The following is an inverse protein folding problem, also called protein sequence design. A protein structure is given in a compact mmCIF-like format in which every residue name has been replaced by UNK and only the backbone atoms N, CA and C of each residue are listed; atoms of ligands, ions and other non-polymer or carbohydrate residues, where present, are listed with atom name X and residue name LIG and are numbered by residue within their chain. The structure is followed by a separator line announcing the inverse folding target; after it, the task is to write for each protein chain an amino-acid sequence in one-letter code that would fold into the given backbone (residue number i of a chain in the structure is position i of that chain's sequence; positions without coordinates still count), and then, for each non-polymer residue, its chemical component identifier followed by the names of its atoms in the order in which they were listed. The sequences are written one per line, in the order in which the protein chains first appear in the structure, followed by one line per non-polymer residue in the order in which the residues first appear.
data_IF_549115542218
#
_entry.id   IF_549115542218
#
_cell.length_a   1.000
_cell.length_b   1.000
_cell.length_c   1.000
_cell.angle_alpha   90.00
_cell.angle_beta   90.00
_cell.angle_gamma   90.00
#
_symmetry.space_group_name_H-M   'P 1'
#
loop_
_entity.id
_entity.type
_entity.pdbx_description
1 polymer ?
#
# COMPACT_ATOMS: atom_id res chain seq x y z
N UNK A 1 -46.26 42.45 -23.65
CA UNK A 1 -46.11 40.72 -23.53
C UNK A 1 -44.79 40.55 -22.79
N UNK A 2 -44.71 41.25 -21.07
CA UNK A 2 -45.01 39.86 -20.22
C UNK A 2 -44.32 38.18 -20.47
N UNK A 3 -43.76 38.84 -19.61
CA UNK A 3 -42.58 37.00 -19.05
C UNK A 3 -41.71 37.57 -17.70
N UNK A 4 -41.57 38.04 -16.51
CA UNK A 4 -41.05 37.85 -15.60
C UNK A 4 -41.09 36.58 -14.89
N UNK A 5 -40.02 35.85 -14.71
CA UNK A 5 -39.88 34.88 -14.18
C UNK A 5 -39.38 35.41 -12.72
N UNK A 6 -39.42 35.39 -11.03
CA UNK A 6 -38.61 36.02 -10.31
C UNK A 6 -37.97 35.06 -9.56
N UNK A 7 -36.88 35.77 -8.69
CA UNK A 7 -36.13 35.71 -8.00
C UNK A 7 -36.15 35.23 -6.19
N UNK A 8 -36.38 34.30 -5.56
CA UNK A 8 -36.49 33.79 -4.46
C UNK A 8 -35.49 33.96 -3.31
N UNK A 9 -35.27 35.26 -2.61
CA UNK A 9 -34.25 35.50 -1.61
C UNK A 9 -35.20 35.10 -0.25
N UNK A 10 -34.34 33.77 0.70
CA UNK A 10 -34.73 33.72 2.05
C UNK A 10 -33.93 34.22 2.86
N UNK A 11 -34.50 35.60 3.65
CA UNK A 11 -34.41 36.04 4.85
C UNK A 11 -35.27 35.99 5.70
N UNK A 12 -34.50 35.18 6.73
CA UNK A 12 -35.76 35.25 7.77
C UNK A 12 -34.27 35.52 9.36
N UNK A 13 -34.48 36.38 10.12
CA UNK A 13 -33.90 36.75 11.21
C UNK A 13 -34.97 36.39 12.33
N UNK A 14 -34.02 35.49 13.75
CA UNK A 14 -34.32 35.46 15.05
C UNK A 14 -35.20 35.54 16.03
N UNK A 15 -35.25 34.71 16.71
CA UNK A 15 -35.39 35.39 18.15
C UNK A 15 -37.08 34.40 19.00
N UNK A 16 -36.64 34.07 20.05
CA UNK A 16 -37.26 33.92 21.19
C UNK A 16 -38.60 32.54 21.51
N UNK A 17 -38.12 31.62 22.13
CA UNK A 17 -38.28 31.16 23.37
C UNK A 17 -39.98 30.66 24.05
N UNK A 18 -40.03 29.96 24.56
CA UNK A 18 -40.98 29.86 26.14
C UNK A 18 -42.30 28.47 25.56
N UNK A 19 -42.60 27.54 25.92
CA UNK A 19 -43.14 26.87 27.08
C UNK A 19 -43.61 25.52 27.12
N UNK A 20 -43.03 24.73 28.49
CA UNK A 20 -43.63 23.41 29.13
C UNK A 20 -44.31 22.53 28.14
N UNK A 21 -43.49 21.52 28.41
CA UNK A 21 -44.29 19.89 28.15
C UNK A 21 -43.65 19.24 28.57
N UNK A 22 -43.83 18.56 30.08
CA UNK A 22 -43.05 17.31 31.10
C UNK A 22 -42.95 16.19 30.41
N UNK A 23 -42.25 15.11 30.65
CA UNK A 23 -42.21 13.99 30.60
C UNK A 23 -40.83 13.49 31.53
N UNK A 24 -40.89 12.81 32.58
CA UNK A 24 -39.84 12.51 33.49
C UNK A 24 -39.84 11.52 32.80
N UNK A 25 -38.53 10.40 33.09
CA UNK A 25 -38.25 9.46 33.12
C UNK A 25 -36.49 9.02 33.63
N UNK A 26 -36.22 8.59 35.13
CA UNK A 26 -35.19 8.26 35.55
C UNK A 26 -34.51 7.06 34.81
N UNK A 27 -33.26 7.36 34.75
CA UNK A 27 -32.28 6.66 35.11
C UNK A 27 -30.82 7.07 35.17
N UNK A 28 -30.42 7.55 36.23
CA UNK A 28 -29.05 7.63 36.97
C UNK A 28 -28.55 5.81 37.36
N UNK A 29 -26.92 6.20 36.89
CA UNK A 29 -25.97 5.38 37.41
C UNK A 29 -25.75 4.31 36.31
N UNK A 30 -24.44 4.66 35.84
CA UNK A 30 -23.26 3.62 35.82
C UNK A 30 -22.25 4.53 34.44
N UNK A 31 -20.56 4.66 35.36
CA UNK A 31 -20.21 5.08 34.09
C UNK A 31 -19.02 6.36 34.30
N UNK A 32 -18.67 6.78 35.62
CA UNK A 32 -17.68 7.38 36.13
C UNK A 32 -16.77 7.05 37.22
N UNK A 33 -16.32 5.96 37.04
CA UNK A 33 -14.92 5.67 37.17
C UNK A 33 -14.09 5.18 36.47
N UNK A 34 -12.88 5.83 35.76
CA UNK A 34 -11.79 5.77 35.10
C UNK A 34 -11.04 6.85 34.42
N UNK A 35 -10.94 8.09 35.28
CA UNK A 35 -10.14 9.18 35.12
C UNK A 35 -9.33 9.66 36.16
N UNK A 36 -8.90 8.98 37.42
CA UNK A 36 -8.40 9.63 39.10
C UNK A 36 -6.87 8.95 39.32
N UNK A 37 -6.32 8.14 38.47
CA UNK A 37 -4.66 7.49 38.50
C UNK A 37 -3.84 7.73 37.83
N UNK A 38 -3.49 9.01 37.48
CA UNK A 38 -2.52 9.09 36.83
C UNK A 38 -1.88 10.75 36.91
N UNK A 39 -1.98 11.38 38.49
CA UNK A 39 -1.30 12.72 38.94
C UNK A 39 -0.07 12.43 40.06
N UNK A 40 -0.07 10.99 40.44
CA UNK A 40 0.78 10.70 41.53
C UNK A 40 2.07 10.14 41.39
N UNK A 41 2.85 10.62 40.36
CA UNK A 41 4.29 10.17 40.47
C UNK A 41 4.89 11.47 40.02
N UNK A 42 5.30 12.53 40.94
CA UNK A 42 6.07 13.14 40.91
C UNK A 42 6.61 14.12 42.54
N UNK A 43 6.66 13.23 43.41
CA UNK A 43 7.21 13.91 44.50
C UNK A 43 8.01 13.16 45.57
N UNK A 44 8.93 12.97 46.19
CA UNK A 44 9.61 12.14 47.30
C UNK A 44 10.60 10.90 46.98
N UNK A 45 11.69 11.31 46.82
CA UNK A 45 12.69 9.96 46.83
C UNK A 45 12.52 9.77 47.98
N UNK A 46 12.92 8.64 48.51
CA UNK A 46 13.24 7.75 50.07
C UNK A 46 12.49 6.39 49.46
N UNK A 47 13.66 5.65 48.92
CA UNK A 47 13.28 3.98 48.73
C UNK A 47 14.07 3.29 50.37
N UNK A 48 13.18 2.98 50.84
CA UNK A 48 13.61 2.34 52.18
C UNK A 48 13.59 1.05 51.97
N UNK A 49 14.82 0.08 51.61
CA UNK A 49 14.46 -1.77 51.53
C UNK A 49 14.47 -2.27 53.15
N UNK A 50 13.21 -2.65 52.56
CA UNK A 50 12.57 -3.73 53.85
C UNK A 50 13.67 -5.48 53.75
N UNK A 51 13.62 -5.75 54.93
CA UNK A 51 14.60 -6.96 54.86
C UNK A 51 13.80 -8.40 54.31
N UNK A 52 14.07 -9.04 53.43
CA UNK A 52 13.68 -10.32 52.75
C UNK A 52 13.73 -11.59 53.77
N UNK A 53 12.42 -11.97 53.64
CA UNK A 53 12.10 -13.88 54.43
C UNK A 53 12.75 -14.18 53.44
N UNK A 54 13.17 -15.91 54.01
CA UNK A 54 13.91 -16.83 53.65
C UNK A 54 12.94 -17.65 52.24
N UNK A 55 13.60 -17.79 51.35
CA UNK A 55 12.69 -18.78 49.92
C UNK A 55 12.76 -20.06 50.44
N UNK A 56 11.90 -20.52 49.69
CA UNK A 56 11.25 -21.68 49.51
C UNK A 56 11.83 -22.31 48.20
N UNK A 57 12.47 -23.61 48.70
CA UNK A 57 13.21 -24.08 47.49
C UNK A 57 11.72 -24.76 46.46
N UNK A 58 11.67 -24.06 45.64
CA UNK A 58 10.91 -25.22 44.40
C UNK A 58 11.84 -25.63 43.47
N UNK A 59 11.57 -26.97 43.49
CA UNK A 59 11.91 -28.31 42.59
C UNK A 59 11.93 -27.68 41.48
N UNK A 60 13.21 -27.69 40.25
CA UNK A 60 12.32 -27.71 38.59
C UNK A 60 11.75 -28.17 38.04
N UNK A 61 10.92 -28.16 37.25
CA UNK A 61 10.30 -29.42 36.73
C UNK A 61 11.35 -29.54 35.05
N UNK A 62 11.74 -30.87 35.03
CA UNK A 62 12.34 -31.39 33.52
C UNK A 62 11.87 -30.61 32.71
N UNK A 63 12.70 -30.53 31.44
CA UNK A 63 12.36 -30.10 30.38
C UNK A 63 12.09 -31.14 29.63
N UNK A 64 10.87 -30.41 28.56
CA UNK A 64 10.49 -31.35 27.60
C UNK A 64 10.60 -32.07 26.61
N UNK A 65 10.51 -33.09 26.51
CA UNK A 65 11.16 -34.06 25.38
C UNK A 65 11.34 -33.34 24.31
N UNK A 66 12.34 -33.67 23.04
CA UNK A 66 12.45 -32.69 22.05
C UNK A 66 11.49 -33.38 21.25
N UNK A 67 10.65 -32.64 20.05
CA UNK A 67 9.95 -33.28 19.41
C UNK A 67 10.60 -34.39 17.95
N UNK A 68 10.00 -35.00 17.52
CA UNK A 68 10.77 -36.08 16.66
C UNK A 68 11.04 -34.94 15.32
N UNK A 69 12.38 -35.41 14.36
CA UNK A 69 12.51 -34.69 13.33
C UNK A 69 11.21 -34.42 12.19
N UNK A 70 10.68 -33.23 11.60
CA UNK A 70 9.76 -33.03 10.77
C UNK A 70 10.51 -33.36 9.68
N UNK A 71 9.56 -34.11 8.90
CA UNK A 71 10.88 -34.36 7.38
C UNK A 71 10.50 -33.38 6.46
N UNK A 72 11.98 -32.85 6.67
CA UNK A 72 12.60 -31.63 5.68
C UNK A 72 11.88 -31.99 4.10
N UNK A 73 11.29 -31.03 3.54
CA UNK A 73 11.17 -31.17 2.33
C UNK A 73 12.37 -30.43 1.73
N UNK A 74 12.78 -31.10 0.59
CA UNK A 74 14.12 -31.41 -0.12
C UNK A 74 14.53 -30.09 -0.82
N UNK A 75 15.63 -29.64 -0.48
CA UNK A 75 16.12 -28.03 -0.82
C UNK A 75 16.19 -28.07 -1.90
N UNK A 76 15.52 -26.99 -2.24
CA UNK A 76 15.59 -26.50 -4.05
C UNK A 76 17.25 -26.00 -4.38
N UNK A 77 17.19 -26.94 -5.41
CA UNK A 77 18.20 -26.85 -6.02
C UNK A 77 18.73 -25.26 -6.43
N UNK A 78 20.07 -24.82 -5.90
CA UNK A 78 20.33 -23.26 -5.87
C UNK A 78 20.44 -22.99 -7.70
N UNK A 79 19.07 -22.23 -7.99
CA UNK A 79 18.95 -21.84 -9.68
C UNK A 79 20.40 -20.76 -9.20
N UNK A 80 21.23 -21.23 -10.12
CA UNK A 80 22.32 -20.24 -10.73
C UNK A 80 21.85 -18.86 -10.84
N UNK A 81 22.01 -17.84 -10.50
CA UNK A 81 21.52 -16.37 -11.02
C UNK A 81 21.45 -16.12 -12.41
N UNK A 82 20.19 -16.04 -13.21
CA UNK A 82 20.92 -15.28 -14.44
C UNK A 82 21.54 -14.15 -14.63
N UNK A 83 22.37 -13.90 -15.01
CA UNK A 83 23.29 -12.74 -15.53
C UNK A 83 22.61 -11.84 -16.06
N UNK A 84 22.29 -10.37 -15.95
CA UNK A 84 22.25 -9.48 -16.23
C UNK A 84 21.56 -9.50 -17.40
N UNK A 85 20.64 -9.46 -18.41
CA UNK A 85 20.43 -9.36 -19.66
C UNK A 85 20.31 -7.61 -19.78
N UNK A 86 21.66 -7.21 -19.42
CA UNK A 86 21.07 -5.78 -18.91
C UNK A 86 20.93 -4.91 -20.10
N UNK A 87 19.80 -4.38 -20.20
CA UNK A 87 18.73 -3.76 -21.08
C UNK A 87 19.95 -3.95 -22.15
N UNK A 88 20.05 -5.03 -23.07
CA UNK A 88 20.87 -4.76 -24.53
C UNK A 88 20.87 -3.63 -25.18
N UNK A 89 21.98 -3.46 -25.04
CA UNK A 89 22.16 -1.46 -25.49
C UNK A 89 21.45 -1.56 -27.35
N UNK A 90 20.81 -2.61 -27.57
CA UNK A 90 19.95 -2.56 -28.84
C UNK A 90 19.22 -1.20 -28.92
N UNK A 91 18.73 -0.27 -27.80
CA UNK A 91 17.23 0.35 -27.96
C UNK A 91 18.28 2.07 -27.67
N UNK A 92 19.38 2.16 -26.98
CA UNK A 92 19.85 3.46 -27.04
C UNK A 92 21.11 4.37 -27.94
N UNK A 93 21.28 3.98 -29.01
CA UNK A 93 21.64 4.32 -30.41
C UNK A 93 20.54 4.44 -31.21
N UNK A 94 20.24 5.54 -32.34
CA UNK A 94 19.47 6.54 -32.66
C UNK A 94 19.20 5.71 -33.77
N UNK A 95 19.52 4.18 -33.63
CA UNK A 95 18.94 3.58 -34.74
C UNK A 95 17.95 2.93 -34.61
N UNK A 96 17.08 3.33 -33.29
CA UNK A 96 15.86 1.90 -32.54
C UNK A 96 14.74 3.05 -33.16
N UNK A 97 14.86 3.72 -34.45
CA UNK A 97 13.59 3.67 -35.23
C UNK A 97 12.90 3.19 -35.95
N UNK A 98 14.23 1.89 -35.84
CA UNK A 98 13.22 0.23 -36.27
C UNK A 98 13.08 -0.67 -35.20
N UNK A 99 11.98 -0.41 -34.42
CA UNK A 99 11.09 -0.11 -33.06
C UNK A 99 10.90 -2.15 -34.09
N UNK A 100 11.31 -2.91 -33.41
CA UNK A 100 11.90 -4.80 -33.28
C UNK A 100 9.88 -5.10 -33.76
N UNK A 101 9.89 -5.98 -35.06
CA UNK A 101 8.55 -5.97 -35.36
C UNK A 101 7.55 -6.48 -34.73
N UNK A 102 8.23 -7.09 -33.38
CA UNK A 102 7.29 -7.64 -32.12
C UNK A 102 7.11 -6.93 -31.58
N UNK A 103 7.73 -5.40 -30.98
CA UNK A 103 6.77 -4.21 -30.22
C UNK A 103 5.16 -3.44 -30.79
N UNK A 104 4.64 -4.35 -30.56
CA UNK A 104 3.05 -3.88 -30.66
C UNK A 104 2.82 -2.38 -29.91
N UNK A 105 3.29 -1.46 -30.87
CA UNK A 105 3.08 0.18 -30.02
C UNK A 105 1.35 0.60 -29.81
N UNK A 106 0.39 -0.20 -30.89
CA UNK A 106 -0.96 0.20 -31.43
C UNK A 106 -1.97 0.02 -30.24
N UNK A 107 -1.49 -1.11 -29.23
CA UNK A 107 -2.30 -1.27 -27.84
C UNK A 107 -2.30 -0.32 -26.96
N UNK A 108 -1.58 1.18 -27.17
CA UNK A 108 -1.70 1.70 -26.07
C UNK A 108 -1.60 3.38 -26.82
N UNK A 109 -3.14 3.81 -26.42
CA UNK A 109 -3.91 4.73 -26.79
C UNK A 109 -3.60 5.48 -25.71
N UNK A 110 -2.77 6.83 -25.80
CA UNK A 110 -2.30 7.71 -25.22
C UNK A 110 -3.20 8.46 -24.21
N UNK A 111 -4.69 8.77 -24.46
CA UNK A 111 -5.46 9.07 -23.81
C UNK A 111 -6.52 8.25 -22.84
N UNK A 112 -6.13 7.12 -22.77
CA UNK A 112 -6.78 6.21 -21.91
C UNK A 112 -6.54 6.22 -20.48
N UNK A 113 -6.67 7.63 -19.32
CA UNK A 113 -6.97 7.67 -18.25
C UNK A 113 -7.25 7.13 -17.38
N UNK A 114 -7.72 5.74 -17.38
CA UNK A 114 -8.83 4.78 -16.68
C UNK A 114 -7.60 3.84 -16.03
N UNK A 115 -8.41 3.65 -15.20
CA UNK A 115 -7.77 2.63 -13.57
C UNK A 115 -7.40 1.15 -14.95
N UNK A 116 -6.10 0.64 -14.47
CA UNK A 116 -6.49 -0.42 -15.22
C UNK A 116 -6.98 -1.76 -14.50
N UNK A 117 -7.88 -2.78 -15.20
CA UNK A 117 -7.98 -3.79 -15.05
C UNK A 117 -6.48 -4.80 -14.37
N UNK A 118 -6.34 -5.02 -13.05
CA UNK A 118 -5.85 -6.01 -12.22
C UNK A 118 -6.15 -7.85 -12.08
N UNK A 119 -6.93 -8.00 -13.40
CA UNK A 119 -6.94 -9.47 -13.66
C UNK A 119 -5.60 -10.30 -13.77
N UNK A 120 -4.95 -9.60 -13.89
CA UNK A 120 -3.25 -10.51 -13.42
C UNK A 120 -3.49 -10.67 -11.97
N UNK A 121 -3.63 -10.04 -11.30
CA UNK A 121 -3.28 -10.39 -9.98
C UNK A 121 -4.24 -11.14 -9.41
N UNK A 122 -4.97 -11.77 -9.74
CA UNK A 122 -6.21 -12.95 -9.54
C UNK A 122 -5.38 -14.05 -10.41
N UNK A 123 -5.13 -14.20 -11.49
CA UNK A 123 -4.09 -14.73 -11.71
C UNK A 123 -2.83 -15.47 -11.09
N UNK A 124 -2.07 -14.66 -10.44
CA UNK A 124 -1.42 -14.44 -9.47
C UNK A 124 -1.44 -14.85 -8.11
N UNK A 125 -2.75 -15.27 -7.76
CA UNK A 125 -3.19 -15.16 -6.76
C UNK A 125 -3.72 -16.92 -6.94
N UNK A 126 -3.88 -17.54 -7.76
CA UNK A 126 -4.21 -18.61 -8.24
C UNK A 126 -3.00 -19.73 -8.23
N UNK A 127 -1.93 -19.36 -9.09
CA UNK A 127 -0.47 -19.81 -9.62
C UNK A 127 0.49 -19.73 -8.17
N UNK A 128 0.20 -18.97 -7.39
CA UNK A 128 0.78 -18.81 -6.03
C UNK A 128 0.24 -18.87 -4.75
N UNK A 129 -0.99 -19.82 -4.61
CA UNK A 129 -1.68 -19.25 -3.42
C UNK A 129 -1.02 -19.62 -1.85
N UNK A 130 -0.22 -19.51 -2.07
CA UNK A 130 0.57 -19.69 -0.49
C UNK A 130 0.04 -18.23 0.27
N UNK A 131 -0.19 -18.54 1.48
CA UNK A 131 -0.76 -17.17 2.10
C UNK A 131 0.11 -16.31 3.33
N UNK A 132 1.40 -16.78 3.17
CA UNK A 132 2.13 -16.30 3.74
C UNK A 132 2.62 -15.26 3.44
N UNK A 133 2.03 -14.02 2.37
CA UNK A 133 2.67 -12.92 1.78
C UNK A 133 2.76 -11.69 2.60
N UNK A 134 3.59 -11.08 2.26
CA UNK A 134 3.88 -9.65 3.04
C UNK A 134 3.59 -8.59 2.05
N UNK A 135 2.45 -7.38 2.22
CA UNK A 135 2.68 -6.81 1.08
C UNK A 135 2.72 -5.19 1.80
N UNK A 136 3.24 -4.43 1.05
CA UNK A 136 3.72 -3.05 1.40
C UNK A 136 3.11 -1.76 0.85
N UNK A 137 1.81 -1.33 1.27
CA UNK A 137 1.40 -0.46 0.14
C UNK A 137 1.34 1.00 0.58
N UNK A 138 2.46 1.69 -0.23
CA UNK A 138 2.98 2.96 0.20
C UNK A 138 2.15 3.98 -0.42
N UNK A 139 1.21 4.58 0.01
CA UNK A 139 0.16 6.09 -0.27
C UNK A 139 -1.20 4.76 -0.63
N UNK A 140 -1.40 4.39 0.12
CA UNK A 140 -2.60 3.71 0.25
C UNK A 140 -3.91 4.05 -0.10
N UNK A 141 -3.91 5.17 0.52
CA UNK A 141 -5.13 6.02 0.29
C UNK A 141 -6.16 5.47 0.90
N UNK A 142 -7.24 4.75 0.18
CA UNK A 142 -8.25 4.64 0.78
C UNK A 142 -8.16 2.76 1.60
N UNK A 143 -6.98 2.14 1.20
CA UNK A 143 -6.64 0.90 1.54
C UNK A 143 -7.13 -0.16 0.79
N UNK A 144 -7.62 0.46 -0.44
CA UNK A 144 -8.61 -0.64 -1.55
C UNK A 144 -7.59 -2.12 -2.15
N UNK A 145 -6.18 -1.47 -2.37
CA UNK A 145 -5.42 -2.44 -3.06
C UNK A 145 -4.94 -3.15 -1.91
N UNK A 146 -4.40 -2.81 -0.65
CA UNK A 146 -4.59 -4.05 0.46
C UNK A 146 -5.23 -4.69 1.30
N UNK A 147 -6.96 -4.28 1.33
CA UNK A 147 -7.64 -5.23 1.32
C UNK A 147 -7.81 -6.16 0.13
N UNK A 148 -7.46 -5.92 -0.68
CA UNK A 148 -7.85 -6.86 -1.90
C UNK A 148 -6.83 -7.85 -1.89
N UNK A 149 -5.87 -7.43 -1.97
CA UNK A 149 -4.06 -8.11 -1.78
C UNK A 149 -4.83 -9.21 -0.74
N UNK A 150 -4.96 -8.90 0.93
CA UNK A 150 -5.22 -9.50 2.00
C UNK A 150 -6.44 -10.64 1.80
N UNK A 151 -7.21 -10.07 0.85
CA UNK A 151 -8.56 -11.26 1.00
C UNK A 151 -7.84 -12.67 -0.47
N UNK A 152 -7.41 -12.17 -1.22
CA UNK A 152 -6.53 -13.29 -1.96
C UNK A 152 -5.93 -13.73 -2.03
N UNK A 153 -5.07 -13.66 -0.93
CA UNK A 153 -4.12 -14.25 0.23
C UNK A 153 -4.76 -15.31 1.42
N UNK A 154 -6.07 -14.66 1.85
CA UNK A 154 -6.10 -15.18 3.21
C UNK A 154 -6.95 -16.62 2.73
N UNK A 155 -6.76 -17.37 3.47
CA UNK A 155 -7.81 -18.92 3.67
C UNK A 155 -9.18 -18.33 4.22
N UNK A 156 -9.35 -17.99 5.08
CA UNK A 156 -10.08 -17.37 5.77
C UNK A 156 -10.95 -16.48 5.14
N UNK A 157 -13.07 -16.03 5.27
CA UNK A 157 -13.38 -15.31 4.91
C UNK A 157 -13.54 -13.77 6.05
N UNK A 158 -11.88 -13.50 6.50
CA UNK A 158 -11.86 -12.31 7.06
C UNK A 158 -11.61 -10.81 6.88
N UNK A 159 -11.63 -10.85 5.18
CA UNK A 159 -11.52 -9.82 4.64
C UNK A 159 -12.51 -9.61 3.46
N UNK A 160 -13.10 -8.57 3.26
CA UNK A 160 -13.92 -8.20 2.41
C UNK A 160 -14.01 -6.87 1.89
N UNK A 161 -13.31 -7.05 0.95
CA UNK A 161 -13.50 -6.16 -0.40
C UNK A 161 -14.67 -5.15 -0.31
N UNK A 162 -15.74 -5.96 -0.73
CA UNK A 162 -16.71 -5.16 -0.55
C UNK A 162 -17.19 -4.39 0.36
N UNK A 163 -17.47 -5.03 1.38
CA UNK A 163 -17.38 -3.96 2.86
C UNK A 163 -16.93 -2.76 2.83
N UNK A 164 -15.45 -3.24 3.02
CA UNK A 164 -14.60 -2.57 2.95
C UNK A 164 -14.69 -0.87 2.08
N UNK A 165 -15.05 -0.86 0.89
CA UNK A 165 -14.88 0.05 0.09
C UNK A 165 -16.54 0.48 0.45
N UNK A 166 -17.35 0.01 0.90
CA UNK A 166 -18.59 1.16 1.31
C UNK A 166 -18.37 1.93 2.69
N UNK A 167 -17.52 1.45 3.45
CA UNK A 167 -16.93 2.01 4.58
C UNK A 167 -15.95 3.00 4.54
N UNK A 168 -15.44 3.32 3.05
CA UNK A 168 -14.66 4.91 2.84
C UNK A 168 -15.07 5.53 0.98
N UNK A 169 -14.77 6.54 1.32
CA UNK A 169 -15.07 7.35 -0.38
C UNK A 169 -14.95 6.37 -1.43
N UNK A 170 -15.62 6.35 -2.04
CA UNK A 170 -15.69 6.39 -3.91
C UNK A 170 -14.10 6.45 -3.86
N UNK A 171 -13.51 5.81 -4.92
CA UNK A 171 -12.13 6.47 -5.46
C UNK A 171 -13.05 6.81 -7.30
N UNK A 172 -12.27 7.36 -8.12
CA UNK A 172 -12.61 7.09 -9.65
C UNK A 172 -12.64 5.95 -9.89
N UNK A 173 -11.53 5.27 -9.71
CA UNK A 173 -12.05 3.27 -10.09
C UNK A 173 -12.49 2.61 -9.36
N UNK A 174 -13.38 1.41 -10.45
CA UNK A 174 -14.12 0.84 -9.87
C UNK A 174 -13.55 -0.51 -8.76
N UNK A 175 -14.07 -1.06 -8.04
CA UNK A 175 -13.42 -1.26 -6.90
C UNK A 175 -13.97 -2.96 -7.77
N UNK A 176 -13.24 -3.60 -7.76
CA UNK A 176 -13.74 -5.49 -8.34
C UNK A 176 -14.05 -5.99 -7.13
N UNK A 177 -15.39 -6.34 -6.24
CA UNK A 177 -15.25 -6.93 -5.32
C UNK A 177 -15.06 -8.68 -5.79
N UNK A 178 -15.09 -8.88 -6.88
CA UNK A 178 -15.27 -10.68 -7.11
C UNK A 178 -13.95 -10.65 -7.35
N UNK A 179 -13.09 -10.64 -6.23
CA UNK A 179 -12.10 -11.43 -5.83
C UNK A 179 -11.79 -12.97 -5.71
N UNK A 180 -11.04 -13.58 -6.61
CA UNK A 180 -10.89 -15.47 -6.21
C UNK A 180 -10.36 -14.85 -4.72
N UNK A 181 -10.79 -16.75 -4.25
CA UNK A 181 -10.50 -17.05 -3.01
C UNK A 181 -9.25 -17.83 -2.70
N UNK A 182 -8.30 -18.25 -2.40
CA UNK A 182 -7.29 -19.49 -2.24
C UNK A 182 -7.81 -20.06 -1.82
N UNK A 183 -7.13 -21.92 -2.44
CA UNK A 183 -7.98 -23.23 -1.90
C UNK A 183 -7.29 -23.28 -0.36
N UNK A 184 -7.60 -23.99 0.34
CA UNK A 184 -7.44 -24.19 2.00
C UNK A 184 -5.50 -24.75 2.06
N UNK A 185 -5.02 -23.69 2.85
CA UNK A 185 -3.31 -24.77 2.90
C UNK A 185 -3.51 -24.63 4.46
N UNK A 186 -2.59 -25.66 5.04
CA UNK A 186 -2.18 -26.25 6.22
C UNK A 186 -1.41 -25.40 7.27
N UNK A 187 -1.54 -23.77 6.94
CA UNK A 187 -0.95 -22.59 6.76
C UNK A 187 -1.31 -21.96 8.32
N UNK A 188 -0.60 -21.64 9.01
CA UNK A 188 -1.05 -21.07 10.40
C UNK A 188 -0.67 -19.13 9.98
N UNK A 189 0.11 -19.17 9.21
CA UNK A 189 0.21 -17.81 9.11
C UNK A 189 -0.77 -17.70 7.88
N UNK A 190 -1.34 -16.07 8.15
CA UNK A 190 -2.32 -15.35 7.16
C UNK A 190 -1.18 -14.38 6.68
N UNK A 191 -1.57 -13.54 5.75
CA UNK A 191 -1.25 -12.49 4.92
C UNK A 191 -0.89 -11.31 5.87
N UNK A 192 -0.20 -10.32 5.47
CA UNK A 192 0.21 -9.23 6.17
C UNK A 192 0.34 -7.94 5.41
N UNK A 193 -0.20 -6.96 5.54
CA UNK A 193 -0.61 -5.89 4.69
C UNK A 193 -0.07 -4.94 5.60
N UNK A 194 0.87 -3.87 5.21
CA UNK A 194 1.11 -2.76 5.53
C UNK A 194 1.14 -1.52 4.75
N UNK A 195 -0.17 -0.46 5.37
CA UNK A 195 -0.97 0.52 4.79
C UNK A 195 -0.17 1.86 5.24
N UNK A 196 1.00 2.21 3.78
CA UNK A 196 1.28 3.46 4.42
C UNK A 196 1.03 4.68 4.14
N UNK A 197 0.34 5.64 4.95
CA UNK A 197 -0.28 6.74 4.10
C UNK A 197 0.03 8.06 5.07
N UNK A 198 0.25 9.19 4.22
CA UNK A 198 0.63 10.30 4.89
C UNK A 198 -0.12 11.17 4.91
N UNK A 199 -1.73 11.71 4.36
CA UNK A 199 -2.74 12.05 4.55
C UNK A 199 -2.89 11.74 5.58
N UNK A 200 -3.16 13.08 6.85
CA UNK A 200 -3.61 12.58 8.45
C UNK A 200 -5.59 12.20 8.44
N UNK A 201 -6.41 12.44 7.75
CA UNK A 201 -7.28 12.83 7.10
C UNK A 201 -7.68 11.23 7.26
N UNK A 202 -6.96 10.61 5.71
CA UNK A 202 -6.97 9.38 5.41
C UNK A 202 -6.76 8.30 6.68
N UNK A 203 -5.61 8.41 7.46
CA UNK A 203 -4.79 7.42 8.28
C UNK A 203 -6.36 7.59 9.44
N UNK A 204 -7.00 8.42 9.49
CA UNK A 204 -8.00 8.76 10.48
C UNK A 204 -9.45 8.03 10.38
N UNK A 205 -9.30 8.13 8.83
CA UNK A 205 -10.32 7.09 8.31
C UNK A 205 -10.39 5.54 8.21
N UNK A 206 -9.08 5.38 8.23
CA UNK A 206 -8.60 3.87 8.14
C UNK A 206 -8.52 2.98 8.85
N UNK A 207 -7.94 4.11 10.12
CA UNK A 207 -8.09 3.25 11.78
C UNK A 207 -9.43 3.51 12.24
N UNK A 208 -10.30 4.03 11.52
CA UNK A 208 -11.67 4.19 11.84
C UNK A 208 -12.31 2.99 11.27
N UNK A 209 -11.92 2.60 10.18
CA UNK A 209 -12.63 1.52 9.46
C UNK A 209 -12.32 0.11 9.90
N UNK A 210 -10.71 0.42 9.66
CA UNK A 210 -10.36 -1.34 10.32
C UNK A 210 -10.78 -1.45 11.50
N UNK A 211 -10.64 -0.87 12.48
CA UNK A 211 -11.29 -1.09 14.00
C UNK A 211 -12.61 -1.13 13.82
N UNK A 212 -14.03 -1.05 12.97
CA UNK A 212 -14.80 -1.21 12.99
C UNK A 212 -14.96 -2.88 11.97
N UNK A 213 -14.39 -3.01 11.62
CA UNK A 213 -14.13 -4.86 10.80
C UNK A 213 -13.15 -5.82 11.86
N UNK A 214 -12.62 -5.22 12.75
CA UNK A 214 -11.47 -6.11 13.50
C UNK A 214 -9.93 -6.31 12.70
N UNK A 215 -10.27 -5.74 11.75
CA UNK A 215 -9.21 -5.62 10.84
C UNK A 215 -7.66 -5.37 11.74
N UNK A 216 -7.55 -5.27 12.78
CA UNK A 216 -6.61 -4.59 13.53
C UNK A 216 -5.22 -5.91 13.21
N UNK A 217 -4.23 -5.56 13.38
CA UNK A 217 -2.88 -6.95 13.13
C UNK A 217 -3.34 -7.83 14.21
N UNK A 218 -2.92 -9.04 14.24
CA UNK A 218 -2.70 -10.42 15.10
C UNK A 218 -1.67 -10.71 14.92
N UNK A 219 -1.40 -12.14 15.28
CA UNK A 219 -0.35 -13.24 15.85
C UNK A 219 -0.09 -14.12 14.21
N UNK A 220 -1.36 -13.86 13.59
CA UNK A 220 -1.81 -14.50 12.59
C UNK A 220 -1.69 -14.17 11.11
N UNK A 221 -1.87 -12.35 11.02
CA UNK A 221 -1.42 -11.59 9.93
C UNK A 221 -2.44 -10.34 10.55
N UNK A 222 -2.62 -9.66 9.37
CA UNK A 222 -3.22 -8.43 9.92
C UNK A 222 -2.71 -7.09 8.79
N UNK A 223 -3.61 -6.56 8.69
CA UNK A 223 -3.92 -4.63 8.42
C UNK A 223 -3.36 -3.43 9.54
N UNK A 224 -2.03 -3.15 8.82
CA UNK A 224 -1.49 -2.22 9.47
C UNK A 224 -1.51 -1.16 9.19
N UNK A 225 -1.82 0.18 9.68
CA UNK A 225 -2.12 1.70 9.10
C UNK A 225 -0.97 2.23 10.04
N UNK A 226 0.10 2.72 8.84
CA UNK A 226 1.02 3.37 9.12
C UNK A 226 1.09 4.84 8.67
N UNK A 227 0.93 6.16 10.00
CA UNK A 227 1.02 7.44 9.30
C UNK A 227 2.48 7.96 8.98
N UNK A 228 2.74 7.73 7.48
CA UNK A 228 4.18 8.23 7.71
C UNK A 228 4.31 9.02 5.87
N UNK A 229 5.10 9.93 5.25
CA UNK A 229 5.44 9.98 4.27
C UNK A 229 6.71 9.42 4.04
N UNK A 230 6.55 8.69 3.21
CA UNK A 230 7.48 7.33 2.19
C UNK A 230 8.84 8.71 1.40
N UNK A 231 9.88 8.48 1.37
CA UNK A 231 11.05 9.21 0.48
C UNK A 231 11.85 8.43 0.45
N UNK A 232 13.29 8.76 -0.21
CA UNK A 232 14.69 8.39 -0.73
C UNK A 232 15.46 8.19 0.58
N UNK A 233 15.26 9.79 1.37
CA UNK A 233 16.08 9.66 2.71
C UNK A 233 15.64 9.81 3.55
N UNK A 234 15.08 9.21 5.02
CA UNK A 234 14.66 9.90 6.16
C UNK A 234 15.35 9.52 7.49
N UNK A 235 15.94 10.79 8.12
CA UNK A 235 16.30 9.94 9.59
C UNK A 235 15.41 9.92 10.58
N UNK A 236 15.78 9.18 11.34
CA UNK A 236 14.99 8.92 12.72
C UNK A 236 14.33 10.18 13.07
N UNK A 237 13.24 10.23 13.40
CA UNK A 237 12.25 11.15 14.15
C UNK A 237 12.12 12.63 12.81
N UNK A 238 12.99 12.11 11.84
CA UNK A 238 12.76 13.50 10.41
C UNK A 238 11.07 13.65 10.71
N UNK A 239 10.71 14.67 9.81
CA UNK A 239 9.46 14.86 9.55
C UNK A 239 9.64 15.63 8.40
N UNK A 240 8.23 16.06 7.99
CA UNK A 240 7.73 16.45 6.14
C UNK A 240 6.65 17.56 6.28
N UNK A 241 7.12 18.49 5.72
CA UNK A 241 4.97 19.24 5.41
C UNK A 241 4.66 18.36 4.64
N UNK A 242 3.01 18.14 5.14
CA UNK A 242 2.30 17.57 4.43
C UNK A 242 0.91 18.21 4.24
N UNK A 243 0.12 18.26 3.01
CA UNK A 243 -1.66 18.79 3.33
C UNK A 243 -2.54 17.62 3.84
N UNK A 244 -3.28 18.25 4.85
CA UNK A 244 -4.43 18.10 5.74
C UNK A 244 -5.48 18.00 4.68
N UNK A 245 -5.17 17.28 3.41
CA UNK A 245 -6.47 17.17 2.67
C UNK A 245 -8.01 16.42 3.50
N UNK A 246 -8.81 16.55 3.16
CA UNK A 246 -10.36 15.67 3.49
C UNK A 246 -9.95 14.30 3.14
N UNK A 247 -10.87 13.34 3.89
CA UNK A 247 -10.71 12.34 3.92
C UNK A 247 -11.25 11.45 2.85
N UNK A 248 -10.53 10.95 2.45
CA UNK A 248 -10.62 9.75 0.95
C UNK A 248 -10.10 10.80 -0.06
N UNK A 249 -9.63 12.01 -0.40
CA UNK A 249 -8.69 12.07 -1.22
C UNK A 249 -7.02 11.67 -1.20
N UNK A 250 -7.63 11.80 -2.90
CA UNK A 250 -6.33 10.84 -3.37
C UNK A 250 -4.83 11.67 -4.17
N UNK A 251 -5.21 12.81 -4.16
CA UNK A 251 -4.23 13.89 -5.19
C UNK A 251 -3.27 14.47 -4.03
N UNK A 252 -3.67 14.12 -2.76
CA UNK A 252 -2.84 13.98 -1.77
C UNK A 252 -1.64 14.59 -1.82
N UNK A 253 -0.35 15.01 -2.14
CA UNK A 253 0.90 14.83 -2.05
C UNK A 253 1.94 15.74 -1.76
N UNK A 254 3.74 15.51 -2.04
CA UNK A 254 4.31 16.35 -1.69
C UNK A 254 4.82 17.62 -1.93
N UNK A 255 4.20 16.76 -3.70
CA UNK A 255 4.54 18.32 -4.89
C UNK A 255 3.02 18.74 -5.29
N UNK A 256 2.20 18.24 -5.14
CA UNK A 256 0.45 18.94 -5.25
C UNK A 256 -0.57 19.18 -4.17
N UNK A 257 -1.14 20.04 -4.03
CA UNK A 257 -1.58 20.39 -2.75
C UNK A 257 -3.02 21.29 -3.52
N UNK A 258 -3.94 21.36 -3.00
CA UNK A 258 -4.76 22.66 -2.92
C UNK A 258 -4.23 23.75 -2.33
N UNK A 259 -4.89 24.99 -2.54
CA UNK A 259 -4.05 26.28 -1.88
C UNK A 259 -5.18 25.99 -0.09
N UNK A 260 -6.10 25.80 -0.41
CA UNK A 260 -6.84 25.74 1.00
C UNK A 260 -6.50 25.11 1.75
N UNK A 261 -5.93 23.88 1.75
CA UNK A 261 -5.26 22.69 2.60
C UNK A 261 -4.28 23.13 3.39
N UNK A 262 -4.60 22.81 4.91
CA UNK A 262 -3.78 23.34 5.59
C UNK A 262 -2.44 22.08 5.88
N UNK A 263 -1.33 22.83 5.72
CA UNK A 263 -0.34 21.74 6.24
C UNK A 263 -0.02 21.35 7.20
N UNK A 264 0.05 20.01 7.65
CA UNK A 264 0.66 19.44 8.79
C UNK A 264 2.14 18.75 8.66
N UNK A 265 2.67 18.28 10.18
CA UNK A 265 3.99 17.87 10.05
C UNK A 265 3.34 16.23 10.05
N UNK A 266 4.54 15.48 9.03
CA UNK A 266 4.19 14.01 9.45
C UNK A 266 5.34 13.70 9.67
N UNK A 267 5.13 12.00 9.91
CA UNK A 267 6.48 11.71 10.57
C UNK A 267 7.54 10.92 8.83
N UNK A 268 9.06 11.47 8.33
CA UNK A 268 9.00 10.94 7.15
C UNK A 268 10.07 9.34 7.24
N UNK A 269 9.62 8.71 6.63
CA UNK A 269 10.16 7.36 6.69
C UNK A 269 10.54 6.67 5.32
N UNK A 270 11.96 5.56 5.13
CA UNK A 270 12.01 5.30 3.86
C UNK A 270 11.48 3.74 3.71
N UNK A 271 11.25 3.25 2.56
CA UNK A 271 10.61 1.21 2.75
C UNK A 271 11.38 0.27 3.59
N UNK A 272 12.55 0.77 3.38
CA UNK A 272 13.83 0.30 4.57
C UNK A 272 13.84 0.24 5.71
N UNK A 273 13.66 1.37 6.05
CA UNK A 273 13.10 1.47 7.61
C UNK A 273 12.06 1.07 7.82
N UNK A 274 11.03 0.87 7.02
CA UNK A 274 9.55 0.38 7.66
C UNK A 274 9.75 -1.08 7.59
N UNK A 275 9.83 -2.16 6.97
CA UNK A 275 10.71 -3.09 6.47
C UNK A 275 11.62 -3.71 7.81
N UNK A 276 12.54 -3.07 7.65
CA UNK A 276 13.22 -3.66 9.32
C UNK A 276 12.56 -3.44 10.16
N UNK A 277 11.72 -1.90 10.76
CA UNK A 277 10.47 -1.57 11.93
C UNK A 277 9.59 -3.22 12.24
N UNK A 278 8.96 -3.16 11.11
CA UNK A 278 8.54 -4.57 11.02
C UNK A 278 8.99 -6.27 11.41
N UNK A 279 10.40 -5.89 11.20
CA UNK A 279 11.00 -7.36 10.93
C UNK A 279 10.38 -8.29 10.04
N UNK A 280 10.45 -7.81 8.79
CA UNK A 280 10.05 -8.23 7.58
C UNK A 280 11.02 -9.22 7.02
N UNK A 281 10.75 -10.21 7.02
CA UNK A 281 12.26 -11.43 6.42
C UNK A 281 12.36 -10.57 4.71
N UNK A 282 10.63 -10.56 4.59
CA UNK A 282 10.72 -10.22 2.71
C UNK A 282 9.53 -9.45 2.87
N UNK A 283 9.56 -8.90 1.36
CA UNK A 283 8.45 -7.76 1.16
C UNK A 283 7.79 -8.57 -0.08
N UNK A 284 6.75 -9.00 -0.28
CA UNK A 284 6.23 -9.75 -1.44
C UNK A 284 5.46 -8.89 -2.42
N UNK A 285 5.18 -7.90 -1.85
CA UNK A 285 4.65 -6.96 -3.08
C UNK A 285 4.16 -6.00 -2.52
N UNK A 286 5.53 -4.93 -3.15
CA UNK A 286 5.29 -3.36 -3.12
C UNK A 286 4.75 -2.97 -3.91
N UNK A 287 3.58 -1.89 -3.34
CA UNK A 287 2.80 -1.01 -4.20
C UNK A 287 3.07 0.41 -3.68
N UNK A 288 3.37 1.60 -4.68
CA UNK A 288 3.45 2.58 -4.21
C UNK A 288 2.49 3.50 -5.40
N UNK A 289 1.50 4.11 -4.56
CA UNK A 289 0.67 5.59 -5.29
C UNK A 289 0.70 6.28 -4.30
N UNK A 290 2.22 7.64 -4.65
CA UNK A 290 2.31 8.42 -3.70
C UNK A 290 2.37 9.96 -4.30
N UNK A 291 1.07 9.63 -5.87
CA UNK A 291 0.65 11.22 -6.58
C UNK A 291 2.08 11.87 -6.55
N UNK A 292 3.12 11.09 -7.30
CA UNK A 292 4.15 11.56 -8.09
C UNK A 292 5.53 11.77 -7.14
N UNK A 293 5.09 10.96 -6.55
CA UNK A 293 6.96 10.78 -5.36
C UNK A 293 7.68 9.28 -5.52
N UNK A 294 6.91 8.38 -6.17
CA UNK A 294 7.24 6.99 -6.59
C UNK A 294 8.58 6.58 -6.84
N UNK A 295 9.28 7.55 -7.98
CA UNK A 295 11.02 7.60 -7.84
C UNK A 295 11.74 7.49 -6.43
N UNK A 296 11.32 8.59 -5.39
CA UNK A 296 11.88 9.03 -4.13
C UNK A 296 11.73 7.71 -3.63
N UNK A 297 10.03 7.14 -3.27
CA UNK A 297 10.16 5.92 -2.77
C UNK A 297 10.76 4.96 -2.95
N UNK A 298 11.58 4.44 -4.62
CA UNK A 298 12.11 3.46 -4.71
C UNK A 298 13.59 3.86 -5.05
N UNK A 299 14.23 4.43 -4.46
CA UNK A 299 15.58 4.96 -3.53
C UNK A 299 15.69 5.32 -2.14
N UNK A 300 14.21 4.95 -2.03
CA UNK A 300 14.31 4.50 -0.38
C UNK A 300 13.84 3.09 0.11
N UNK A 301 13.45 2.21 -0.99
CA UNK A 301 13.94 0.70 -1.17
C UNK A 301 14.78 -0.08 -1.75
N UNK A 302 16.02 0.24 -1.36
CA UNK A 302 17.12 -0.49 -1.66
C UNK A 302 17.44 -1.60 -1.48
N UNK A 303 17.44 -2.08 0.14
CA UNK A 303 17.40 -3.04 0.61
C UNK A 303 16.21 -4.38 0.42
N UNK A 304 15.49 -3.48 0.77
CA UNK A 304 13.73 -3.90 0.14
C UNK A 304 13.14 -5.24 -0.80
N UNK A 305 13.75 -4.08 -1.97
CA UNK A 305 13.63 -4.41 -3.25
C UNK A 305 14.56 -5.53 -3.50
N UNK A 306 15.09 -6.44 -2.78
CA UNK A 306 16.28 -7.72 -3.20
C UNK A 306 15.11 -8.67 -3.07
N UNK A 307 14.14 -8.44 -1.70
CA UNK A 307 13.23 -9.76 -1.65
C UNK A 307 11.73 -8.77 -2.21
N UNK A 308 11.62 -8.00 -2.83
CA UNK A 308 10.64 -7.77 -3.65
C UNK A 308 10.19 -8.36 -4.51
N UNK A 309 8.81 -9.39 -5.09
CA UNK A 309 8.75 -10.23 -6.32
C UNK A 309 7.72 -9.26 -7.36
N UNK A 310 6.73 -8.20 -6.65
CA UNK A 310 5.94 -7.73 -7.42
C UNK A 310 6.25 -6.56 -7.14
N UNK A 311 5.98 -5.66 -7.93
CA UNK A 311 6.10 -4.04 -7.67
C UNK A 311 4.85 -3.26 -8.73
N UNK A 312 4.24 -2.59 -7.97
CA UNK A 312 3.53 -1.59 -8.82
C UNK A 312 3.90 -0.39 -8.72
N UNK A 313 3.79 1.03 -9.62
CA UNK A 313 3.73 2.20 -9.38
C UNK A 313 3.47 2.92 -9.99
N UNK A 314 3.14 3.98 -9.50
CA UNK A 314 2.11 5.08 -10.36
C UNK A 314 3.35 5.64 -11.02
N UNK A 315 3.31 6.49 -12.60
CA UNK A 315 3.85 7.48 -13.20
C UNK A 315 3.12 8.83 -13.47
N UNK A 316 3.47 9.75 -13.20
CA UNK A 316 2.60 10.88 -13.17
C UNK A 316 3.59 12.24 -13.53
N UNK A 317 3.32 12.46 -15.17
CA UNK A 317 3.90 13.18 -16.04
C UNK A 317 3.21 14.44 -15.90
N UNK A 318 1.98 14.55 -15.73
CA UNK A 318 1.17 15.96 -15.32
C UNK A 318 1.48 16.70 -14.63
N UNK A 319 2.14 16.21 -13.26
CA UNK A 319 2.48 16.74 -11.55
C UNK A 319 3.93 17.46 -11.92
N UNK A 320 3.33 18.58 -12.41
CA UNK A 320 4.94 20.13 -12.37
C UNK A 320 5.59 19.73 -11.05
N UNK A 321 6.74 19.66 -10.76
CA UNK A 321 7.59 19.49 -9.52
C UNK A 321 7.47 18.54 -8.79
N UNK A 322 7.42 17.43 -9.20
CA UNK A 322 6.93 16.25 -8.71
C UNK A 322 8.75 15.42 -9.07
N UNK A 323 9.43 14.21 -8.29
CA UNK A 323 10.15 13.47 -8.86
C UNK A 323 9.63 12.71 -10.51
N UNK A 324 9.10 12.46 -10.57
CA UNK A 324 9.25 12.34 -11.84
C UNK A 324 9.17 13.91 -12.97
N UNK A 325 9.35 14.93 -12.50
CA UNK A 325 9.96 15.92 -13.42
C UNK A 325 11.49 15.84 -13.40
N UNK A 326 12.04 14.89 -12.68
CA UNK A 326 13.12 14.75 -12.50
C UNK A 326 14.44 13.95 -13.07
N UNK A 327 13.06 12.96 -13.57
CA UNK A 327 13.60 11.42 -13.31
C UNK A 327 12.81 10.77 -14.81
N UNK A 328 12.95 10.19 -15.83
CA UNK A 328 12.40 9.03 -16.71
C UNK A 328 12.51 8.00 -16.31
N UNK A 329 10.92 7.57 -16.86
CA UNK A 329 10.59 6.41 -16.74
C UNK A 329 11.77 5.36 -17.60
N UNK A 330 12.48 5.72 -18.31
CA UNK A 330 13.46 4.90 -18.46
C UNK A 330 14.49 4.46 -18.31
N UNK A 331 14.72 5.64 -16.74
CA UNK A 331 16.03 5.70 -15.85
C UNK A 331 15.39 4.81 -14.60
N UNK A 332 14.15 4.88 -14.34
CA UNK A 332 13.24 3.93 -13.06
C UNK A 332 13.29 2.32 -13.72
N UNK A 333 12.70 2.28 -15.03
CA UNK A 333 12.89 0.74 -15.44
C UNK A 333 14.15 0.42 -15.59
N UNK A 334 15.44 1.04 -16.32
CA UNK A 334 16.96 0.52 -16.08
C UNK A 334 17.70 0.40 -14.26
N UNK A 335 16.94 1.28 -13.71
CA UNK A 335 17.15 0.74 -12.11
C UNK A 335 16.90 -0.71 -12.03
N UNK A 336 15.57 -0.98 -12.51
CA UNK A 336 14.50 -2.02 -12.03
C UNK A 336 15.42 -2.88 -12.66
N UNK A 337 15.31 -3.21 -13.73
CA UNK A 337 16.14 -4.05 -14.79
C UNK A 337 17.27 -4.60 -14.18
N UNK A 338 18.41 -3.61 -13.86
CA UNK A 338 19.68 -3.79 -12.90
C UNK A 338 19.97 -4.78 -11.98
N UNK A 339 18.44 -4.91 -11.41
CA UNK A 339 17.88 -5.60 -9.53
C UNK A 339 17.28 -6.78 -10.17
N UNK A 340 17.17 -7.29 -11.24
CA UNK A 340 16.40 -8.28 -11.66
C UNK A 340 14.61 -8.61 -11.65
N UNK A 341 14.22 -6.94 -12.55
CA UNK A 341 12.99 -7.02 -12.71
C UNK A 341 12.00 -6.70 -14.51
N UNK A 342 11.83 -7.70 -15.07
CA UNK A 342 11.02 -6.92 -16.23
C UNK A 342 9.72 -6.28 -15.57
N UNK A 343 9.66 -5.13 -16.87
CA UNK A 343 8.56 -4.26 -16.29
C UNK A 343 7.73 -3.76 -17.26
N UNK A 344 6.62 -3.76 -17.28
CA UNK A 344 5.04 -3.86 -17.60
C UNK A 344 4.33 -2.78 -17.86
N UNK A 345 3.87 -1.81 -18.69
CA UNK A 345 2.70 -1.13 -18.52
C UNK A 345 1.62 -1.87 -18.71
N UNK A 346 1.08 -0.76 -17.41
CA UNK A 346 -0.16 -2.11 -17.43
C UNK A 346 -1.35 -1.06 -18.19
N UNK A 347 -2.29 -2.52 -18.84
CA UNK A 347 -3.25 -1.37 -19.95
C UNK A 347 -4.84 -1.54 -19.26
N UNK A 348 -5.96 -0.52 -19.73
CA UNK A 348 -7.43 -0.62 -19.28
C UNK A 348 -7.81 -1.89 -19.21
N UNK A 349 -7.45 -2.58 -20.08
CA UNK A 349 -8.50 -3.95 -20.48
C UNK A 349 -7.67 -5.18 -20.00
N UNK A 350 -6.90 -5.13 -18.52
CA UNK A 350 -6.12 -6.31 -18.82
C UNK A 350 -4.94 -6.98 -19.21
N UNK A 351 -4.54 -6.02 -20.33
CA UNK A 351 -3.31 -6.09 -21.31
C UNK A 351 -1.80 -5.39 -20.47
N UNK A 352 -0.48 -5.94 -21.28
CA UNK A 352 0.37 -5.20 -20.54
C UNK A 352 1.20 -5.39 -21.74
N UNK A 353 2.07 -4.43 -21.69
CA UNK A 353 3.60 -4.46 -22.64
C UNK A 353 4.59 -4.11 -21.75
N UNK A 354 5.79 -5.13 -22.42
CA UNK A 354 7.14 -4.70 -21.99
C UNK A 354 7.82 -3.53 -21.64
N UNK A 355 7.82 -2.77 -21.26
CA UNK A 355 8.64 -1.27 -21.20
C UNK A 355 9.89 -1.48 -20.77
N UNK A 356 10.52 -2.85 -20.86
CA UNK A 356 11.96 -3.48 -20.12
C UNK A 356 12.47 -3.66 -21.76
N UNK A 357 11.65 -4.54 -22.33
CA UNK A 357 11.92 -4.91 -23.46
C UNK A 357 11.87 -4.01 -24.96
N UNK A 358 10.26 -3.39 -24.82
CA UNK A 358 10.01 -2.30 -25.43
C UNK A 358 9.63 -0.87 -25.44
N UNK A 359 10.62 -0.60 -24.60
CA UNK A 359 10.42 0.84 -24.03
C UNK A 359 10.63 2.20 -25.81
N UNK A 360 9.32 2.68 -25.45
CA UNK A 360 9.15 3.76 -26.32
C UNK A 360 8.57 5.14 -25.67
N UNK A 361 9.93 6.36 -26.09
CA UNK A 361 9.52 7.31 -25.58
C UNK A 361 8.06 8.02 -25.36
N UNK A 362 7.32 7.68 -26.54
CA UNK A 362 5.74 7.83 -26.13
C UNK A 362 5.01 7.71 -24.73
N UNK A 363 5.82 6.71 -23.86
CA UNK A 363 5.44 6.50 -22.00
C UNK A 363 6.08 8.12 -21.47
N UNK A 364 6.82 8.57 -21.94
CA UNK A 364 7.27 10.28 -21.10
C UNK A 364 5.96 10.96 -21.17
N UNK A 365 5.53 10.51 -22.28
CA UNK A 365 4.16 11.92 -22.75
C UNK A 365 2.94 11.92 -22.92
N UNK A 366 2.93 10.80 -21.42
CA UNK A 366 0.96 10.70 -21.03
C UNK A 366 1.04 11.59 -19.73
N UNK A 367 -0.05 11.31 -19.12
CA UNK A 367 -0.53 12.23 -17.75
C UNK A 367 0.10 11.10 -16.55
N UNK A 368 -1.05 10.07 -16.22
CA UNK A 368 -0.11 9.21 -15.67
C UNK A 368 -0.85 7.73 -16.09
N UNK A 369 -0.32 6.93 -15.34
CA UNK A 369 -0.19 5.24 -15.34
C UNK A 369 0.40 4.87 -14.38
N UNK A 370 -0.15 3.39 -14.33
CA UNK A 370 0.46 2.58 -13.59
C UNK A 370 1.49 1.66 -14.62
N UNK A 371 2.85 0.89 -14.27
CA UNK A 371 3.91 0.49 -14.37
C UNK A 371 3.94 -0.79 -13.32
N UNK A 372 3.52 -1.82 -14.29
CA UNK A 372 4.04 -3.73 -12.66
C UNK A 372 5.27 -3.93 -13.14
N UNK A 373 6.21 -4.54 -11.98
CA UNK A 373 6.93 -5.19 -12.63
C UNK A 373 7.42 -6.24 -11.78
N UNK A 374 8.04 -7.33 -11.86
CA UNK A 374 8.21 -8.79 -11.59
C UNK A 374 9.02 -9.27 -11.68
N UNK A 375 9.79 -9.86 -11.04
CA UNK A 375 11.10 -10.14 -10.37
C UNK A 375 11.08 -10.65 -11.02
N UNK A 376 12.43 -11.55 -11.93
CA UNK A 376 12.53 -12.51 -13.34
C UNK A 376 12.95 -13.81 -12.19
N UNK A 377 12.26 -14.57 -12.70
CA UNK A 377 12.42 -16.27 -12.08
C UNK A 377 11.33 -16.28 -11.09
N UNK A 378 10.29 -15.13 -10.97
CA UNK A 378 9.05 -15.70 -9.97
C UNK A 378 7.96 -16.06 -10.50
N UNK A 379 7.07 -17.17 -10.43
CA UNK A 379 6.30 -17.55 -10.98
C UNK A 379 4.97 -17.01 -11.31
N UNK A 380 5.35 -15.41 -11.02
CA UNK A 380 4.22 -14.59 -11.41
C UNK A 380 4.92 -13.72 -12.45
N UNK A 381 5.71 -13.80 -13.08
CA UNK A 381 6.59 -13.68 -14.17
C UNK A 381 5.65 -13.99 -15.55
N UNK A 382 5.54 -15.12 -15.97
CA UNK A 382 5.27 -15.93 -16.31
C UNK A 382 3.60 -15.56 -16.68
N UNK A 383 2.52 -14.84 -15.39
CA UNK A 383 1.69 -14.49 -15.76
C UNK A 383 1.63 -13.37 -16.45
N UNK A 384 2.18 -12.07 -16.05
CA UNK A 384 2.42 -10.72 -17.32
C UNK A 384 2.84 -10.89 -18.17
N UNK A 385 4.04 -11.76 -18.61
CA UNK A 385 4.48 -12.47 -20.22
C UNK A 385 3.23 -12.71 -20.74
N UNK A 386 2.52 -13.92 -20.34
CA UNK A 386 1.43 -14.18 -21.09
C UNK A 386 0.07 -13.76 -21.34
N UNK A 387 0.32 -12.24 -21.00
CA UNK A 387 -0.58 -10.82 -21.06
C UNK A 387 0.41 -10.07 -22.52
N UNK A 388 1.66 -10.51 -22.30
CA UNK A 388 2.40 -9.02 -23.39
C UNK A 388 1.66 -9.92 -24.87
N UNK A 389 1.27 -8.98 -25.90
CA UNK A 389 1.27 -9.36 -27.18
C UNK A 389 2.31 -9.18 -28.09
N UNK A 390 3.24 -8.82 -27.24
CA UNK A 390 4.81 -8.94 -28.11
C UNK A 390 5.35 -10.40 -27.58
N UNK A 391 5.12 -10.88 -26.39
CA UNK A 391 5.73 -12.35 -25.89
C UNK A 391 5.44 -13.64 -27.05
N UNK A 392 4.51 -13.96 -27.62
CA UNK A 392 4.09 -14.33 -28.61
C UNK A 392 4.79 -14.60 -30.14
N UNK A 393 5.91 -14.30 -30.26
CA UNK A 393 6.28 -14.42 -31.04
C UNK A 393 8.12 -14.64 -31.24
#
# INVERSE_FOLDING_TARGET
MMGEIAKSTCVVSSLLAFVLGILVCQNQSRGLAWVAELQKIRADGTVTLAPSSPALVASEPSPPSAPPPSASAPPASPVAPLAPRGVKSRCLDDRCSQVSPRCRSDVFRSRDYRCPSDDWVKKMAEVDPNPDKVIMNVGCNKGHDSIAWLQMFDQEPTWDLKKWARSVPNGPCKVDSDLPRPPSFSSSKGPVAVCVEAAPQNVKLLKKVQKKFGYEPSASGGFHVVHAAVMDVARPGSTVSFPDAPAGQERAGLSYRDKSWKMTTVPAETVDTLALKFKFPKVDVLIIDTEGADPAVLDGAKETLKTVRYLLFEVHRDLKGSHWSKRTLLSVVQMLDSRGFDCWWAGVHGETASVTQCYEPRFEQILWSNVVCVKRDDVWWHVLESRDPNAKG
#
